data_IF_165991533085
#
_entry.id   IF_165991533085
#
_cell.length_a   1.000
_cell.length_b   1.000
_cell.length_c   1.000
_cell.angle_alpha   90.00
_cell.angle_beta   90.00
_cell.angle_gamma   90.00
#
_symmetry.space_group_name_H-M   'P 1'
#
loop_
_entity.id
_entity.type
_entity.pdbx_description
1 polymer ?
#
# COMPACT_ATOMS: atom_id res chain seq x y z
N UNK A 1 8.24 8.86 -12.25
CA UNK A 1 9.24 7.76 -11.48
C UNK A 1 9.41 8.33 -10.18
N UNK A 2 8.62 7.10 -9.36
CA UNK A 2 9.46 8.35 -7.75
C UNK A 2 10.63 8.19 -7.45
N UNK A 3 11.30 8.82 -6.59
CA UNK A 3 12.20 8.83 -5.69
C UNK A 3 11.81 7.50 -4.66
N UNK A 4 11.79 6.02 -4.77
CA UNK A 4 11.54 5.28 -4.00
C UNK A 4 12.64 5.24 -3.53
N UNK A 5 13.45 6.24 -2.44
CA UNK A 5 14.32 5.82 -1.81
C UNK A 5 13.53 4.95 0.12
N UNK A 6 14.44 4.12 0.37
CA UNK A 6 13.95 3.77 1.56
C UNK A 6 15.40 3.77 2.54
N UNK A 7 15.00 3.47 4.03
CA UNK A 7 16.24 2.76 4.61
C UNK A 7 16.39 1.22 5.01
N UNK A 8 17.60 1.18 4.77
CA UNK A 8 17.90 -0.41 5.06
C UNK A 8 17.67 -0.38 6.47
N UNK A 9 17.55 -1.83 6.73
CA UNK A 9 17.38 -2.19 8.21
C UNK A 9 18.50 -2.90 8.91
N UNK A 10 19.60 -3.16 8.35
CA UNK A 10 20.79 -3.32 8.77
C UNK A 10 21.32 -2.47 9.04
N UNK A 11 21.54 -1.42 8.36
CA UNK A 11 22.50 -0.19 8.60
C UNK A 11 21.74 1.57 8.65
N UNK A 12 20.64 1.36 8.18
CA UNK A 12 19.66 2.54 9.06
C UNK A 12 19.98 3.94 8.01
N UNK A 13 21.10 3.39 6.60
CA UNK A 13 21.15 4.44 5.33
C UNK A 13 20.07 4.43 4.57
N UNK A 14 20.00 6.12 3.92
CA UNK A 14 18.77 5.65 2.52
C UNK A 14 19.58 4.91 1.60
N UNK A 15 19.03 4.09 0.90
CA UNK A 15 19.17 3.19 -0.38
C UNK A 15 18.20 3.25 -1.00
N UNK A 16 18.58 2.71 -2.43
CA UNK A 16 17.47 2.84 -3.48
C UNK A 16 16.56 1.37 -3.56
N UNK A 17 15.44 1.23 -3.84
CA UNK A 17 14.33 0.35 -4.59
C UNK A 17 15.04 -0.51 -5.37
N UNK A 18 15.96 -0.35 -5.86
CA UNK A 18 16.51 -1.46 -7.32
C UNK A 18 17.17 -2.08 -6.79
N UNK A 19 18.15 -1.55 -5.90
CA UNK A 19 19.49 -2.32 -5.79
C UNK A 19 19.19 -3.69 -4.86
N UNK A 20 20.00 -4.91 -5.12
CA UNK A 20 20.08 -5.82 -4.45
C UNK A 20 20.61 -5.97 -3.38
N UNK A 21 21.81 -5.58 -3.03
CA UNK A 21 22.40 -5.48 -1.99
C UNK A 21 22.37 -3.58 -1.58
N UNK A 22 22.69 -3.74 0.09
CA UNK A 22 22.62 -2.02 0.53
C UNK A 22 24.18 -1.56 -0.13
N UNK A 23 23.94 -0.14 -0.94
CA UNK A 23 25.56 0.41 -1.09
C UNK A 23 26.39 0.48 0.09
N UNK A 24 26.04 0.48 1.47
CA UNK A 24 26.55 0.92 2.47
C UNK A 24 26.94 -0.27 3.41
N UNK A 25 26.87 -1.08 3.33
CA UNK A 25 26.87 -2.33 4.13
C UNK A 25 26.85 -3.75 3.55
N UNK A 26 26.59 -3.76 2.55
CA UNK A 26 26.38 -5.48 1.47
C UNK A 26 25.17 -5.88 1.56
N UNK A 27 24.69 -6.15 2.51
CA UNK A 27 23.48 -7.29 2.94
C UNK A 27 23.15 -7.03 1.72
N UNK A 28 22.41 -8.35 1.59
CA UNK A 28 21.27 -8.60 0.81
C UNK A 28 19.84 -7.59 1.10
N UNK A 29 19.28 -7.35 0.19
CA UNK A 29 17.88 -6.60 0.64
C UNK A 29 16.42 -7.20 -0.47
N UNK A 30 17.08 -8.30 -1.14
CA UNK A 30 15.96 -9.27 -2.49
C UNK A 30 14.63 -8.95 -1.35
N UNK A 31 14.50 -9.90 -0.56
CA UNK A 31 13.23 -10.12 0.62
C UNK A 31 12.72 -9.22 1.19
N UNK A 32 13.83 -7.87 1.67
CA UNK A 32 13.35 -6.74 2.61
C UNK A 32 12.24 -5.82 1.01
N UNK A 33 13.08 -5.42 0.22
CA UNK A 33 12.21 -4.77 -1.15
C UNK A 33 11.15 -5.59 -1.75
N UNK A 34 11.41 -7.12 -1.72
CA UNK A 34 9.93 -7.85 -2.39
C UNK A 34 8.91 -7.63 -1.60
N UNK A 35 8.80 -7.66 0.01
CA UNK A 35 8.08 -6.48 1.41
C UNK A 35 7.92 -5.67 1.00
N UNK A 36 8.18 -4.60 0.43
CA UNK A 36 8.42 -3.40 0.55
C UNK A 36 7.35 -2.98 -0.85
N UNK A 37 7.50 -3.59 -2.10
CA UNK A 37 7.16 -3.77 -3.28
C UNK A 37 5.64 -4.17 -3.01
N UNK A 38 5.34 -5.24 -2.62
CA UNK A 38 4.12 -5.94 -2.28
C UNK A 38 3.55 -4.85 -1.61
N UNK A 39 4.08 -4.44 -0.27
CA UNK A 39 3.12 -3.05 0.30
C UNK A 39 2.58 -2.27 -0.65
N UNK A 40 3.75 -1.86 -1.34
CA UNK A 40 2.56 -0.62 -2.30
C UNK A 40 1.98 -0.87 -3.38
N UNK A 41 1.57 -2.09 -3.79
CA UNK A 41 0.83 -2.80 -4.80
C UNK A 41 -0.03 -3.05 -4.04
N UNK A 42 -0.87 -2.76 -2.93
CA UNK A 42 -1.80 -3.26 -2.33
C UNK A 42 -3.29 -2.42 -2.34
N UNK A 43 -3.09 -1.34 -2.15
CA UNK A 43 -4.64 -0.51 -2.13
C UNK A 43 -4.30 0.90 -2.21
N UNK A 44 -4.07 1.04 -3.86
CA UNK A 44 -4.19 2.68 -4.41
C UNK A 44 -5.16 3.55 -3.79
N UNK A 45 -6.61 3.29 -3.54
CA UNK A 45 -7.23 4.34 -2.86
C UNK A 45 -6.68 4.90 -1.45
N UNK A 46 -6.31 3.68 -0.90
CA UNK A 46 -5.81 3.65 0.85
C UNK A 46 -4.27 4.44 0.65
N UNK A 47 -3.61 4.57 -0.09
CA UNK A 47 -2.35 5.03 0.07
C UNK A 47 -2.22 6.41 -0.78
N UNK A 48 -3.71 6.90 -1.07
CA UNK A 48 -3.63 7.89 -2.07
C UNK A 48 -3.86 8.94 -0.98
N UNK A 49 -5.44 8.27 0.01
CA UNK A 49 -5.96 8.98 0.95
C UNK A 49 -4.56 8.63 2.09
N UNK A 50 -4.13 8.12 2.75
CA UNK A 50 -3.00 7.93 3.73
C UNK A 50 -1.83 8.71 3.34
N UNK A 51 -1.48 9.38 2.14
CA UNK A 51 -0.40 9.22 1.91
C UNK A 51 0.90 8.57 1.52
N UNK A 52 0.65 7.37 2.50
CA UNK A 52 1.87 6.60 2.44
C UNK A 52 1.22 4.94 2.29
N UNK A 53 1.96 3.86 1.78
CA UNK A 53 1.60 2.55 2.05
C UNK A 53 1.85 1.67 3.46
N UNK A 54 2.40 2.51 4.04
CA UNK A 54 3.14 1.75 5.75
C UNK A 54 2.46 2.03 6.88
N UNK A 55 0.58 2.97 6.48
CA UNK A 55 -0.03 3.25 7.50
C UNK A 55 -0.62 1.85 7.86
N UNK A 56 -1.14 1.93 9.18
CA UNK A 56 -1.35 0.24 9.46
C UNK A 56 -3.10 0.09 9.33
N UNK A 57 -3.74 0.87 9.15
CA UNK A 57 -5.15 0.96 8.57
C UNK A 57 -5.22 0.59 7.47
N UNK A 58 -4.00 0.77 6.53
CA UNK A 58 -4.36 -0.37 5.33
C UNK A 58 -3.56 -1.58 5.01
N UNK A 59 -3.11 -1.98 5.96
CA UNK A 59 -2.67 -3.19 6.15
C UNK A 59 -3.57 -4.08 6.93
N UNK A 60 -4.75 -3.83 7.21
CA UNK A 60 -6.26 -4.25 8.28
C UNK A 60 -6.96 -4.55 6.72
N UNK A 61 -6.91 -3.36 6.02
CA UNK A 61 -7.64 -3.17 4.72
C UNK A 61 -6.85 -4.59 3.78
N UNK A 62 -6.09 -4.87 3.80
CA UNK A 62 -5.04 -5.85 3.10
C UNK A 62 -5.20 -7.05 3.54
N UNK A 63 -4.71 -7.30 4.30
CA UNK A 63 -5.63 -8.58 5.27
C UNK A 63 -7.18 -9.00 5.08
N UNK A 64 -7.98 -7.90 5.30
CA UNK A 64 -9.20 -7.99 4.86
C UNK A 64 -9.56 -8.29 3.40
N UNK A 65 -8.76 -7.86 2.02
CA UNK A 65 -8.56 -8.29 0.88
C UNK A 65 -8.14 -9.59 0.78
N UNK A 66 -7.34 -9.85 1.32
CA UNK A 66 -6.63 -11.14 1.12
C UNK A 66 -7.34 -12.54 1.49
N UNK A 67 -8.13 -12.11 2.72
CA UNK A 67 -8.95 -13.60 3.59
C UNK A 67 -10.07 -13.58 3.36
N UNK A 68 -10.67 -12.43 3.25
CA UNK A 68 -12.34 -12.73 2.61
C UNK A 68 -13.10 -12.20 1.54
N UNK A 69 -12.26 -11.66 0.48
CA UNK A 69 -12.59 -11.71 -0.64
C UNK A 69 -12.08 -12.51 -1.91
N UNK A 70 -10.65 -13.32 -1.57
CA UNK A 70 -10.05 -14.56 -1.99
C UNK A 70 -11.11 -15.48 -1.95
N UNK A 71 -11.69 -15.91 -0.99
CA UNK A 71 -12.64 -17.19 -1.23
C UNK A 71 -13.89 -16.99 -1.79
N UNK A 72 -14.80 -15.65 -2.39
CA UNK A 72 -15.67 -15.96 -2.74
C UNK A 72 -15.78 -15.06 -4.40
N UNK A 73 -16.28 -15.25 -5.12
CA UNK A 73 -16.56 -15.26 -6.65
C UNK A 73 -16.83 -13.89 -6.92
N UNK A 74 -17.59 -13.08 -5.68
CA UNK A 74 -17.97 -11.96 -5.93
C UNK A 74 -16.69 -10.92 -5.76
N UNK A 75 -16.11 -11.60 -4.39
CA UNK A 75 -15.17 -10.79 -3.86
C UNK A 75 -14.04 -10.67 -4.87
N UNK A 76 -13.59 -11.92 -5.46
CA UNK A 76 -12.59 -11.89 -6.49
C UNK A 76 -12.65 -11.00 -8.11
N UNK A 77 -14.01 -10.53 -8.24
CA UNK A 77 -14.49 -9.66 -9.19
C UNK A 77 -14.54 -8.11 -8.68
N UNK A 78 -14.90 -8.03 -7.38
CA UNK A 78 -14.36 -6.47 -6.65
C UNK A 78 -13.03 -6.50 -6.91
N UNK A 79 -12.16 -7.40 -5.94
CA UNK A 79 -10.92 -6.89 -6.40
C UNK A 79 -10.50 -6.68 -7.89
N UNK A 80 -10.88 -7.49 -8.68
CA UNK A 80 -10.42 -7.47 -10.10
C UNK A 80 -10.83 -5.59 -10.63
N UNK A 81 -12.27 -5.23 -10.28
CA UNK A 81 -12.59 -4.02 -10.91
C UNK A 81 -12.14 -2.82 -10.38
N UNK A 82 -11.59 -3.11 -8.55
CA UNK A 82 -10.80 -1.93 -8.00
C UNK A 82 -9.66 -1.88 -8.51
N UNK A 83 -9.09 -2.99 -8.69
CA UNK A 83 -7.66 -2.79 -9.31
C UNK A 83 -7.50 -1.92 -10.69
N UNK A 84 -8.34 -2.39 -11.31
CA UNK A 84 -8.87 -1.98 -13.10
C UNK A 84 -9.24 -0.16 -12.45
N UNK A 85 -9.82 0.31 -11.54
CA UNK A 85 -10.16 1.11 -11.71
C UNK A 85 -9.53 2.47 -11.11
N UNK A 86 -9.23 1.41 -9.62
CA UNK A 86 -8.71 2.61 -8.96
C UNK A 86 -7.47 3.49 -8.78
N UNK A 87 -6.25 2.97 -10.23
CA UNK A 87 -5.49 3.86 -10.30
C UNK A 87 -5.46 5.10 -10.71
N UNK A 88 -6.28 5.35 -11.37
CA UNK A 88 -6.62 7.07 -12.25
C UNK A 88 -7.37 7.52 -10.98
N UNK A 89 -8.33 7.19 -10.49
CA UNK A 89 -9.06 7.32 -9.17
C UNK A 89 -7.89 7.87 -7.93
N UNK A 90 -7.21 7.12 -7.77
CA UNK A 90 -6.14 7.35 -6.53
C UNK A 90 -4.92 8.13 -7.16
N UNK A 91 -4.99 8.58 -8.14
CA UNK A 91 -3.94 9.86 -8.59
C UNK A 91 -5.14 10.94 -8.73
N UNK A 92 -5.97 11.07 -8.79
CA UNK A 92 -7.18 12.30 -8.65
C UNK A 92 -6.94 12.57 -7.39
N UNK A 93 -7.57 11.50 -5.99
CA UNK A 93 -7.28 11.78 -5.23
C UNK A 93 -6.25 12.46 -4.31
N UNK A 94 -5.12 11.84 -4.34
CA UNK A 94 -4.12 12.27 -3.97
C UNK A 94 -3.21 13.84 -4.04
N UNK A 95 -3.87 14.22 -5.22
CA UNK A 95 -3.68 15.76 -5.39
C UNK A 95 -5.01 16.67 -5.09
N UNK A 96 -6.08 15.97 -4.43
CA UNK A 96 -6.48 16.98 -4.07
C UNK A 96 -7.20 16.69 -2.17
N UNK A 97 -6.70 17.46 -0.74
CA UNK A 97 -6.72 17.12 0.15
C UNK A 97 -8.04 16.76 1.04
N UNK A 98 -9.40 17.83 0.04
CA UNK A 98 -10.32 17.56 0.86
C UNK A 98 -11.26 15.76 0.07
N UNK A 99 -10.74 15.21 -1.01
CA UNK A 99 -10.88 14.31 -1.46
C UNK A 99 -10.00 12.79 -0.48
N UNK A 100 -9.10 13.14 0.02
CA UNK A 100 -8.18 12.29 0.75
C UNK A 100 -8.88 12.41 2.40
N UNK A 101 -9.36 13.64 2.48
CA UNK A 101 -10.02 13.66 3.71
C UNK A 101 -11.54 13.10 4.07
N UNK A 102 -11.95 13.21 2.56
CA UNK A 102 -13.86 12.45 2.67
C UNK A 102 -13.25 10.87 2.58
N UNK A 103 -12.23 10.04 1.92
CA UNK A 103 -11.89 9.09 1.53
C UNK A 103 -11.82 8.28 3.45
N UNK A 104 -10.53 9.06 3.96
CA UNK A 104 -10.46 8.84 5.37
C UNK A 104 -11.45 8.71 6.48
N UNK A 105 -12.56 9.26 6.38
CA UNK A 105 -13.76 9.85 6.64
C UNK A 105 -14.77 8.45 6.57
N UNK A 106 -14.77 8.17 5.41
CA UNK A 106 -15.51 6.74 4.96
C UNK A 106 -14.70 5.29 5.14
N UNK A 107 -13.40 5.13 5.18
CA UNK A 107 -12.49 4.08 5.32
C UNK A 107 -12.21 4.26 6.88
N UNK A 108 -12.34 4.91 7.99
CA UNK A 108 -12.47 5.12 9.54
C UNK A 108 -13.18 3.63 9.83
N UNK A 109 -14.97 4.06 9.44
CA UNK A 109 -15.90 3.17 9.86
C UNK A 109 -15.59 1.85 9.35
N UNK A 110 -15.35 1.58 8.08
CA UNK A 110 -15.11 -0.01 7.36
C UNK A 110 -13.96 -0.08 7.89
N UNK A 111 -12.84 0.18 8.55
CA UNK A 111 -11.68 -0.60 9.60
C UNK A 111 -12.30 -0.84 10.74
N UNK A 112 -12.81 -0.16 11.16
CA UNK A 112 -13.69 -0.36 12.67
C UNK A 112 -14.50 -1.79 12.63
N UNK A 113 -15.25 -1.82 11.55
CA UNK A 113 -15.91 -3.25 11.10
C UNK A 113 -15.32 -4.41 11.26
N UNK A 114 -14.15 -4.55 10.02
CA UNK A 114 -13.25 -5.32 10.28
C UNK A 114 -12.22 -5.80 10.96
N UNK A 115 -11.76 -4.55 11.78
CA UNK A 115 -11.05 -5.15 13.08
C UNK A 115 -12.17 -5.52 14.30
N UNK A 116 -13.68 -5.51 14.17
CA UNK A 116 -14.68 -6.22 15.36
C UNK A 116 -14.80 -7.68 14.96
#
# INVERSE_FOLDING_TARGET
>A
MAQDDFRCPYCGKLTHLYERHCAFCEHDLTEYRDKLEKKERGCFIATAAYGTPFAQEIDVLRDWRDNSLSKNFLGVLFVKFYYRISPPIARFISKREKLRRLVRIVLKPVIKIIKN
#
